data_IF_213992464607
#
_entry.id   IF_213992464607
#
_cell.length_a   1.000
_cell.length_b   1.000
_cell.length_c   1.000
_cell.angle_alpha   90.00
_cell.angle_beta   90.00
_cell.angle_gamma   90.00
#
_symmetry.space_group_name_H-M   'P 1'
#
loop_
_entity.id
_entity.type
_entity.pdbx_description
1 polymer ?
#
# COMPACT_ATOMS: atom_id res chain seq x y z
N UNK A 1 -15.05 -14.12 23.17
CA UNK A 1 -16.28 -12.91 22.53
C UNK A 1 -17.50 -13.05 23.29
N UNK A 2 -18.19 -12.05 22.92
CA UNK A 2 -20.08 -12.04 23.92
C UNK A 2 -20.88 -12.80 23.21
N UNK A 3 -20.26 -13.34 21.83
CA UNK A 3 -21.64 -14.36 21.41
C UNK A 3 -22.91 -13.25 20.53
N UNK A 4 -22.51 -11.73 20.74
CA UNK A 4 -23.19 -10.77 20.08
C UNK A 4 -23.36 -10.57 18.66
N UNK A 5 -24.14 -10.17 17.73
CA UNK A 5 -23.32 -9.77 16.50
C UNK A 5 -23.39 -8.57 16.13
N UNK A 6 -22.05 -8.39 15.26
CA UNK A 6 -21.72 -7.04 15.55
C UNK A 6 -22.67 -5.67 14.73
N UNK A 7 -22.36 -4.84 14.67
CA UNK A 7 -23.11 -4.21 13.80
C UNK A 7 -22.43 -3.84 12.11
N UNK A 8 -23.16 -4.04 11.03
CA UNK A 8 -22.39 -4.30 9.90
C UNK A 8 -21.15 -2.67 10.07
N UNK A 9 -22.32 -1.57 10.13
CA UNK A 9 -21.73 0.19 10.04
C UNK A 9 -20.44 -0.06 10.85
N UNK A 10 -20.39 -0.98 12.22
CA UNK A 10 -18.87 -1.09 12.48
C UNK A 10 -17.34 -1.54 11.39
N UNK A 11 -17.42 -2.64 10.89
CA UNK A 11 -17.35 -2.69 10.17
C UNK A 11 -16.82 -2.12 8.66
N UNK A 12 -15.76 -1.76 8.65
CA UNK A 12 -15.15 -0.82 6.80
C UNK A 12 -14.20 -1.24 6.58
N UNK A 13 -14.10 -1.73 5.11
CA UNK A 13 -12.64 -2.10 4.17
C UNK A 13 -12.11 -1.24 3.75
N UNK A 14 -11.02 -0.79 4.75
CA UNK A 14 -10.56 0.97 4.82
C UNK A 14 -10.88 1.49 4.73
N UNK A 15 -11.63 2.61 3.86
CA UNK A 15 -12.45 3.66 4.14
C UNK A 15 -14.08 3.51 3.85
N UNK A 16 -14.44 2.36 3.25
CA UNK A 16 -15.36 1.78 2.07
C UNK A 16 -16.37 0.93 3.49
N UNK A 17 -17.44 1.61 3.53
CA UNK A 17 -18.84 0.89 3.87
C UNK A 17 -19.06 -0.96 3.04
N UNK A 18 -19.04 -2.05 3.44
CA UNK A 18 -20.37 -2.77 2.69
C UNK A 18 -21.44 -2.14 2.17
N UNK A 19 -21.13 -3.37 0.47
CA UNK A 19 -22.34 -3.15 -0.48
C UNK A 19 -23.59 -3.85 -0.23
N UNK A 20 -23.44 -4.74 0.36
CA UNK A 20 -24.61 -5.47 0.87
C UNK A 20 -24.38 -6.26 2.31
N UNK A 21 -25.27 -7.80 2.29
CA UNK A 21 -25.60 -8.79 3.37
C UNK A 21 -26.00 -9.83 2.56
N UNK A 22 -25.86 -10.72 3.25
CA UNK A 22 -26.35 -11.68 3.68
C UNK A 22 -26.85 -12.12 5.17
N UNK A 23 -27.98 -12.05 5.48
CA UNK A 23 -28.93 -11.88 6.88
C UNK A 23 -28.75 -13.40 7.47
N UNK A 24 -29.27 -14.24 6.37
CA UNK A 24 -29.00 -15.73 6.67
C UNK A 24 -27.50 -16.35 7.23
N UNK A 25 -26.55 -16.22 5.88
CA UNK A 25 -25.63 -16.65 5.98
C UNK A 25 -24.61 -16.08 6.76
N UNK A 26 -25.20 -14.42 7.82
CA UNK A 26 -24.43 -13.43 8.56
C UNK A 26 -23.32 -12.91 7.93
N UNK A 27 -23.03 -13.04 6.85
CA UNK A 27 -21.85 -12.23 5.78
C UNK A 27 -22.16 -10.63 5.15
N UNK A 28 -21.14 -10.12 5.60
CA UNK A 28 -20.95 -8.58 4.82
C UNK A 28 -20.11 -8.54 3.43
N UNK A 29 -21.44 -8.39 2.48
CA UNK A 29 -20.04 -8.57 0.99
C UNK A 29 -19.48 -7.21 0.92
N UNK A 30 -18.55 -7.33 0.52
CA UNK A 30 -17.47 -5.43 -0.02
C UNK A 30 -17.12 -6.03 -1.29
N UNK A 31 -17.65 -5.09 -2.62
CA UNK A 31 -17.13 -4.95 -3.76
C UNK A 31 -17.05 -3.75 -4.21
N UNK A 32 -15.56 -3.88 -4.14
CA UNK A 32 -14.73 -2.56 -4.74
C UNK A 32 -13.59 -2.87 -5.59
N UNK A 33 -13.31 -1.51 -6.18
CA UNK A 33 -11.94 -1.40 -7.12
C UNK A 33 -10.61 -1.59 -6.44
N UNK A 34 -9.80 -2.09 -7.26
CA UNK A 34 -8.29 -2.45 -6.43
C UNK A 34 -7.88 -1.80 -6.23
N UNK A 35 -8.03 -0.52 -6.35
CA UNK A 35 -6.80 0.76 -6.31
C UNK A 35 -7.87 1.79 -5.17
N UNK A 36 -9.19 1.33 -5.08
CA UNK A 36 -10.35 2.60 -4.08
C UNK A 36 -10.16 1.87 -2.63
N UNK A 37 -10.80 2.62 -1.92
CA UNK A 37 -11.51 2.43 -0.43
C UNK A 37 -9.80 2.02 0.43
N UNK A 38 -8.67 3.10 -0.07
CA UNK A 38 -7.24 3.02 0.75
C UNK A 38 -6.44 1.53 0.21
N UNK A 39 -6.94 0.72 -0.62
CA UNK A 39 -5.98 -0.23 -0.57
C UNK A 39 -4.99 0.42 -1.05
N UNK A 40 -3.37 -0.26 -1.06
CA UNK A 40 -2.19 -0.16 -1.31
C UNK A 40 -1.70 -1.51 -2.42
N UNK A 41 -0.66 -0.61 -3.37
CA UNK A 41 -0.48 -1.23 -4.19
C UNK A 41 1.01 -1.73 -4.32
N UNK A 42 1.35 -3.30 -3.69
CA UNK A 42 2.48 -3.86 -3.74
C UNK A 42 3.00 -4.82 -4.88
N UNK A 43 3.92 -4.32 -6.26
CA UNK A 43 5.10 -5.01 -6.93
C UNK A 43 5.97 -5.89 -6.71
N UNK A 44 5.73 -7.16 -6.73
CA UNK A 44 6.60 -8.31 -6.65
C UNK A 44 7.41 -8.51 -8.13
N UNK A 45 8.31 -9.39 -8.10
CA UNK A 45 8.93 -9.63 -9.90
C UNK A 45 7.60 -10.35 -10.22
N UNK A 46 6.69 -11.46 -9.81
CA UNK A 46 5.61 -12.43 -10.40
C UNK A 46 3.92 -11.78 -9.89
N UNK A 47 3.90 -10.61 -8.89
CA UNK A 47 2.54 -10.44 -8.75
C UNK A 47 2.15 -9.21 -8.61
N UNK A 48 0.86 -8.57 -8.69
CA UNK A 48 0.35 -7.13 -8.07
C UNK A 48 -0.44 -7.93 -7.00
N UNK A 49 0.37 -6.79 -5.47
CA UNK A 49 -0.36 -7.48 -4.53
C UNK A 49 -1.39 -6.25 -3.57
N UNK A 50 -2.67 -6.17 -3.57
CA UNK A 50 -3.44 -5.46 -3.64
C UNK A 50 -4.11 -5.23 -2.03
N UNK A 51 -3.59 -4.87 -1.21
CA UNK A 51 -3.86 -5.03 0.46
C UNK A 51 -4.58 -4.27 0.99
N UNK A 52 -5.56 -4.17 1.47
CA UNK A 52 -6.78 -3.49 2.47
C UNK A 52 -7.02 -3.79 4.27
N UNK A 53 -7.04 -3.09 4.25
CA UNK A 53 -7.30 -3.89 5.78
C UNK A 53 -8.81 -3.41 6.39
N UNK A 54 -9.73 -4.42 6.74
CA UNK A 54 -10.62 -4.76 7.25
C UNK A 54 -10.76 -3.68 8.92
N UNK A 55 -11.36 -2.69 9.29
CA UNK A 55 -11.45 -2.32 9.98
C UNK A 55 -12.56 -2.69 11.15
N UNK A 56 -12.65 -3.17 12.07
CA UNK A 56 -13.37 -2.93 13.31
C UNK A 56 -13.57 -2.15 14.47
N UNK A 57 -14.53 -1.13 13.98
CA UNK A 57 -14.49 -0.02 15.42
C UNK A 57 -16.12 -0.15 15.73
N UNK A 58 -15.59 -0.57 16.93
CA UNK A 58 -17.26 -0.83 17.13
C UNK A 58 -17.94 0.19 18.31
N UNK A 59 -19.14 0.77 17.39
CA UNK A 59 -19.88 2.21 18.25
C UNK A 59 -20.33 1.92 19.41
N UNK A 60 -20.47 3.01 20.34
CA UNK A 60 -20.59 3.12 22.15
C UNK A 60 -22.06 2.42 21.56
N UNK A 61 -22.04 1.79 22.42
CA UNK A 61 -23.58 1.21 23.39
C UNK A 61 -24.21 2.27 24.43
N UNK A 62 -25.24 3.46 23.86
CA UNK A 62 -26.05 4.52 24.75
C UNK A 62 -25.22 5.27 25.37
N UNK A 63 -25.46 5.37 26.62
CA UNK A 63 -25.26 6.38 27.69
C UNK A 63 -23.91 6.62 28.26
N UNK A 64 -23.17 5.20 28.23
CA UNK A 64 -21.65 4.43 28.80
C UNK A 64 -21.06 5.04 27.81
N UNK A 65 -19.25 5.75 28.23
CA UNK A 65 -18.43 5.32 27.22
C UNK A 65 -17.22 4.45 27.33
N UNK A 66 -18.06 3.32 27.61
CA UNK A 66 -17.03 1.95 27.98
C UNK A 66 -17.56 1.38 26.47
N UNK A 67 -16.10 1.26 25.53
CA UNK A 67 -15.66 0.20 24.61
C UNK A 67 -15.26 -0.56 25.34
N UNK A 68 -16.10 -2.00 25.20
CA UNK A 68 -15.92 -3.24 25.29
C UNK A 68 -14.96 -4.11 24.39
N UNK A 69 -14.64 -3.62 23.16
CA UNK A 69 -14.27 -4.24 22.21
C UNK A 69 -12.83 -3.60 21.60
N UNK A 70 -11.82 -4.51 21.30
CA UNK A 70 -10.58 -3.62 21.10
C UNK A 70 -10.57 -3.46 19.09
N UNK A 71 -10.11 -2.27 18.81
CA UNK A 71 -10.18 -2.26 17.33
C UNK A 71 -9.01 -2.95 16.81
N UNK A 72 -9.61 -4.06 15.69
CA UNK A 72 -8.39 -5.17 14.98
C UNK A 72 -8.23 -4.76 13.95
N UNK A 73 -7.50 -4.37 12.87
CA UNK A 73 -7.36 -4.53 11.96
C UNK A 73 -6.80 -6.14 11.25
N UNK A 74 -8.30 -6.40 10.30
CA UNK A 74 -7.63 -7.27 9.54
C UNK A 74 -7.24 -7.38 8.14
N UNK A 75 -6.30 -8.20 7.51
CA UNK A 75 -5.29 -8.01 6.72
C UNK A 75 -6.37 -8.32 5.30
N UNK A 76 -6.26 -8.03 3.78
CA UNK A 76 -7.04 -8.73 3.15
C UNK A 76 -6.32 -8.15 1.34
N UNK A 77 -5.83 -9.40 1.31
CA UNK A 77 -5.13 -9.22 0.07
C UNK A 77 -5.27 -10.07 -1.21
N UNK A 78 -5.58 -9.13 -2.90
CA UNK A 78 -5.43 -9.77 -4.00
C UNK A 78 -4.33 -9.79 -4.59
N UNK A 79 -3.65 -11.03 -4.94
CA UNK A 79 -2.38 -11.19 -5.92
C UNK A 79 -3.25 -11.97 -6.90
N UNK A 80 -2.66 -10.86 -8.24
CA UNK A 80 -2.69 -10.83 -9.08
C UNK A 80 -1.36 -11.21 -10.39
N UNK A 81 -1.03 -12.20 -10.98
CA UNK A 81 0.11 -12.33 -11.58
C UNK A 81 0.62 -11.32 -12.73
N UNK A 82 1.68 -11.11 -12.68
CA UNK A 82 1.99 -9.94 -13.31
C UNK A 82 2.43 -10.19 -15.24
N UNK A 83 2.98 -11.76 -15.16
CA UNK A 83 3.18 -12.24 -16.85
C UNK A 83 1.95 -13.07 -16.87
N UNK A 84 1.31 -13.02 -17.73
CA UNK A 84 0.28 -14.43 -18.77
C UNK A 84 0.57 -14.51 -20.25
N UNK A 85 0.80 -15.95 -20.02
CA UNK A 85 0.72 -16.33 -21.38
C UNK A 85 -0.07 -16.48 -22.12
N UNK A 86 0.61 -15.64 -23.33
CA UNK A 86 -0.85 -15.33 -24.35
C UNK A 86 -0.58 -16.14 -25.37
N UNK A 87 -0.57 -17.00 -25.63
CA UNK A 87 -1.00 -17.62 -27.07
C UNK A 87 -1.67 -17.23 -28.69
N UNK A 88 -1.13 -16.16 -29.14
CA UNK A 88 -1.74 -16.05 -30.27
C UNK A 88 -1.24 -17.43 -31.57
N UNK A 89 -2.74 -17.22 -32.21
CA UNK A 89 -2.41 -18.59 -33.32
C UNK A 89 -1.51 -17.90 -33.98
N UNK A 90 -1.00 -18.76 -35.14
CA UNK A 90 0.11 -17.89 -35.58
C UNK A 90 -0.29 -16.98 -36.92
N UNK A 91 0.12 -15.58 -36.50
CA UNK A 91 -0.03 -14.88 -37.77
C UNK A 91 0.25 -14.97 -39.33
N UNK A 92 0.15 -15.62 -39.89
CA UNK A 92 1.05 -15.62 -41.41
C UNK A 92 1.32 -13.91 -41.76
N UNK A 93 2.07 -13.49 -41.49
CA UNK A 93 2.82 -12.31 -41.85
C UNK A 93 2.74 -11.91 -43.27
N UNK A 94 1.85 -11.23 -43.93
CA UNK A 94 1.73 -10.67 -45.28
C UNK A 94 2.66 -9.26 -45.62
N UNK A 95 3.60 -8.76 -44.51
CA UNK A 95 4.07 -7.33 -45.00
C UNK A 95 5.60 -6.90 -44.73
N UNK A 96 6.24 -5.94 -45.99
CA UNK A 96 7.81 -5.79 -45.91
C UNK A 96 7.53 -4.72 -44.94
N UNK A 97 9.11 -4.94 -44.37
CA UNK A 97 9.90 -4.33 -43.13
C UNK A 97 9.59 -2.94 -42.90
N UNK A 98 8.19 -2.35 -42.60
CA UNK A 98 8.70 -1.23 -41.35
C UNK A 98 9.10 -1.28 -40.85
N UNK A 99 10.32 -0.93 -39.69
CA UNK A 99 10.42 -0.85 -38.15
C UNK A 99 9.27 -0.35 -37.69
N UNK A 100 8.60 -0.87 -36.93
CA UNK A 100 7.59 -0.22 -36.38
C UNK A 100 8.33 -0.61 -34.64
N UNK A 101 8.82 1.41 -34.51
CA UNK A 101 9.21 1.13 -32.94
C UNK A 101 8.36 1.81 -32.10
N UNK A 102 7.91 0.58 -31.72
CA UNK A 102 6.50 0.69 -30.63
C UNK A 102 7.31 1.62 -29.60
N UNK A 103 7.22 2.57 -29.65
CA UNK A 103 7.22 3.87 -28.68
C UNK A 103 6.13 3.69 -27.73
N UNK A 104 6.10 2.86 -26.40
CA UNK A 104 5.25 2.21 -25.70
C UNK A 104 5.81 3.69 -24.57
N UNK A 105 4.88 4.60 -24.34
CA UNK A 105 5.73 5.39 -23.13
C UNK A 105 6.02 4.85 -22.00
N UNK A 106 7.45 4.88 -21.87
CA UNK A 106 7.84 4.13 -21.20
C UNK A 106 8.08 4.54 -19.73
N UNK A 107 7.04 3.80 -19.19
CA UNK A 107 6.74 4.26 -17.67
C UNK A 107 8.03 3.64 -17.06
N UNK A 108 8.41 5.30 -15.69
CA UNK A 108 9.24 4.42 -15.14
C UNK A 108 8.54 4.35 -13.57
N UNK A 109 8.81 2.62 -12.99
CA UNK A 109 8.25 2.18 -12.15
C UNK A 109 9.50 2.07 -10.69
N UNK A 110 8.91 2.95 -10.08
CA UNK A 110 10.08 3.23 -9.13
C UNK A 110 9.10 2.45 -7.88
N UNK A 111 9.75 2.28 -6.41
CA UNK A 111 9.30 1.34 -5.47
C UNK A 111 10.21 1.60 -3.80
N UNK A 112 8.89 1.41 -3.23
CA UNK A 112 10.01 2.34 -1.96
C UNK A 112 9.36 0.88 -0.91
N UNK A 113 10.75 0.44 0.05
CA UNK A 113 10.04 -1.12 0.90
C UNK A 113 11.19 -0.51 1.96
N UNK A 114 10.29 -0.53 2.98
CA UNK A 114 11.19 -1.09 4.81
C UNK A 114 11.95 -2.32 4.46
N UNK A 115 13.31 -1.77 4.52
CA UNK A 115 14.29 -3.12 4.95
C UNK A 115 14.66 -3.29 5.90
N UNK A 116 14.92 -4.31 6.40
CA UNK A 116 15.49 -5.02 7.60
C UNK A 116 17.14 -4.49 7.95
N UNK A 117 18.12 -4.52 8.81
CA UNK A 117 18.71 -4.29 9.79
C UNK A 117 20.23 -4.43 8.62
N UNK A 118 20.23 -5.72 7.83
CA UNK A 118 21.68 -6.08 7.24
C UNK A 118 21.02 -5.38 5.28
N UNK A 119 19.64 -4.49 5.51
CA UNK A 119 19.50 -4.14 3.94
C UNK A 119 19.34 -5.55 2.73
N UNK A 120 19.34 -7.01 3.45
CA UNK A 120 19.10 -7.90 2.50
C UNK A 120 17.87 -8.11 1.90
N UNK A 121 16.59 -7.86 3.37
CA UNK A 121 15.28 -8.71 2.97
C UNK A 121 14.28 -7.08 3.33
N UNK A 122 13.06 -7.23 2.62
CA UNK A 122 11.85 -6.45 2.65
C UNK A 122 11.56 -7.21 4.75
N UNK A 123 11.15 -5.80 5.52
CA UNK A 123 10.56 -6.14 6.65
C UNK A 123 9.48 -6.47 6.50
N UNK A 124 9.40 -7.79 7.87
CA UNK A 124 8.25 -8.27 7.83
C UNK A 124 6.87 -7.64 8.38
N UNK A 125 7.57 -6.34 9.38
CA UNK A 125 6.59 -5.95 10.28
C UNK A 125 6.83 -4.37 9.88
N UNK A 126 5.95 -4.02 9.97
CA UNK A 126 5.65 -2.35 10.37
C UNK A 126 5.59 -1.81 11.27
N UNK A 127 6.24 -2.50 12.95
CA UNK A 127 6.05 -2.64 13.89
C UNK A 127 7.66 -1.86 14.51
N UNK A 128 7.32 -0.20 14.70
CA UNK A 128 8.82 0.30 15.27
C UNK A 128 8.45 0.87 16.71
N UNK A 129 9.30 0.51 17.32
CA UNK A 129 9.70 1.51 18.94
C UNK A 129 10.38 2.37 18.54
N UNK A 130 10.36 3.36 20.00
CA UNK A 130 10.94 4.46 19.82
C UNK A 130 12.79 4.09 20.41
N UNK A 131 13.43 4.28 19.52
CA UNK A 131 15.06 3.99 19.10
C UNK A 131 15.36 3.52 17.76
N UNK A 132 14.14 2.63 17.33
CA UNK A 132 14.20 1.98 15.91
C UNK A 132 14.75 2.73 15.08
N UNK A 133 15.90 2.07 13.73
CA UNK A 133 15.89 2.86 13.08
C UNK A 133 15.11 2.21 11.86
N UNK A 134 14.15 3.16 10.92
CA UNK A 134 13.85 3.47 9.94
C UNK A 134 14.57 3.01 8.67
N UNK A 135 15.03 1.85 8.00
CA UNK A 135 15.85 2.02 6.59
C UNK A 135 14.52 1.40 5.54
N UNK A 136 14.54 2.59 4.53
CA UNK A 136 13.90 2.76 3.94
C UNK A 136 15.07 2.84 2.02
N UNK A 137 14.68 1.53 1.46
CA UNK A 137 14.99 1.54 -0.10
C UNK A 137 14.28 2.50 -0.75
N UNK A 138 14.50 2.83 -1.68
CA UNK A 138 14.16 3.60 -2.87
C UNK A 138 14.98 2.70 -4.36
N UNK A 139 14.08 2.02 -5.04
CA UNK A 139 14.55 1.67 -6.42
C UNK A 139 13.81 2.08 -7.52
N UNK A 140 14.73 2.21 -8.69
CA UNK A 140 13.69 2.29 -9.94
C UNK A 140 13.88 0.84 -10.57
N UNK A 141 12.52 0.37 -11.32
CA UNK A 141 12.78 -1.04 -12.15
C UNK A 141 13.19 -0.75 -13.69
N UNK A 142 14.90 -1.59 -13.45
CA UNK A 142 15.38 -1.05 -14.82
C UNK A 142 15.12 -2.19 -15.44
N UNK A 143 14.09 -1.60 -16.77
CA UNK A 143 13.86 -2.68 -17.72
C UNK A 143 14.94 -2.02 -19.24
N UNK A 144 14.62 -1.62 -20.45
CA UNK A 144 15.20 -1.47 -21.50
C UNK A 144 15.71 -0.14 -21.34
N UNK A 145 15.34 0.59 -20.48
CA UNK A 145 16.04 1.95 -20.25
C UNK A 145 17.59 2.08 -20.19
N UNK A 146 17.98 3.24 -20.22
CA UNK A 146 19.97 3.55 -20.25
C UNK A 146 19.92 3.90 -18.40
N UNK A 147 21.29 3.26 -17.87
CA UNK A 147 21.19 3.42 -16.81
C UNK A 147 21.02 4.35 -15.79
N UNK A 148 19.96 4.56 -14.97
CA UNK A 148 18.97 5.65 -14.28
C UNK A 148 19.56 5.63 -12.66
N UNK A 149 19.79 6.71 -12.33
CA UNK A 149 20.02 7.03 -10.86
C UNK A 149 18.18 7.75 -10.54
N UNK A 150 18.25 7.29 -9.08
CA UNK A 150 16.62 7.70 -8.22
C UNK A 150 17.49 8.63 -7.34
N UNK A 151 16.90 9.84 -7.07
CA UNK A 151 16.62 10.59 -5.91
C UNK A 151 15.41 10.79 -5.20
N UNK A 152 15.48 10.70 -3.97
CA UNK A 152 13.73 11.18 -3.02
C UNK A 152 13.87 12.63 -3.37
N UNK A 153 12.71 13.19 -3.61
CA UNK A 153 13.36 15.55 -3.58
C UNK A 153 12.38 15.37 -2.23
N UNK A 154 10.98 14.83 -1.88
CA UNK A 154 10.33 14.86 -0.73
C UNK A 154 10.37 13.74 -0.02
N UNK A 155 9.80 13.64 1.17
CA UNK A 155 9.47 12.33 1.63
C UNK A 155 8.71 13.05 3.50
N UNK A 156 7.45 12.29 3.14
CA UNK A 156 6.25 12.90 4.47
C UNK A 156 5.74 11.49 5.27
N UNK A 157 5.97 11.81 6.78
CA UNK A 157 4.72 10.79 7.32
C UNK A 157 4.12 11.51 7.78
N UNK A 158 2.36 11.04 7.99
CA UNK A 158 1.28 11.39 8.16
C UNK A 158 0.64 10.36 8.54
N UNK A 159 -0.44 10.17 9.61
CA UNK A 159 -1.08 9.11 10.40
C UNK A 159 -2.33 8.46 9.43
N UNK A 160 -2.35 8.94 8.40
CA UNK A 160 -3.29 7.96 7.12
C UNK A 160 -2.35 7.74 5.64
N UNK A 161 -2.71 6.92 4.92
CA UNK A 161 -2.12 6.86 3.90
C UNK A 161 -2.62 7.97 2.80
N UNK A 162 -3.22 8.68 3.25
CA UNK A 162 -3.27 10.30 2.75
C UNK A 162 -2.30 11.58 2.68
N UNK A 163 -1.82 11.43 2.01
CA UNK A 163 -0.23 12.34 2.03
C UNK A 163 -0.46 13.56 2.08
N UNK A 164 -2.24 14.10 2.07
CA UNK A 164 -2.53 15.30 2.25
C UNK A 164 -3.10 15.41 4.03
N UNK A 165 -3.07 14.23 4.50
CA UNK A 165 -3.52 14.17 6.27
C UNK A 165 -2.96 14.82 7.33
N UNK A 166 -3.64 15.70 7.89
CA UNK A 166 -2.85 16.16 9.21
C UNK A 166 -2.78 15.62 10.38
N UNK A 167 -2.01 15.51 11.12
CA UNK A 167 -0.41 16.14 10.93
C UNK A 167 0.61 15.44 10.31
N UNK A 168 1.09 15.74 9.90
CA UNK A 168 2.63 15.63 8.81
C UNK A 168 4.02 15.76 9.46
N UNK A 169 4.78 15.09 9.51
CA UNK A 169 6.23 15.38 10.06
C UNK A 169 7.02 15.36 8.40
N UNK A 170 8.09 15.67 8.44
CA UNK A 170 9.00 15.86 6.93
C UNK A 170 10.27 15.42 7.36
N UNK A 171 10.52 14.24 6.89
CA UNK A 171 11.91 13.49 6.69
C UNK A 171 12.78 14.14 6.08
N UNK A 172 12.38 14.08 4.45
CA UNK A 172 12.75 14.83 3.42
C UNK A 172 12.48 15.82 2.57
N UNK A 173 13.32 17.38 2.34
CA UNK A 173 13.05 18.55 1.77
C UNK A 173 13.64 18.98 1.38
N UNK A 174 13.40 20.30 0.61
CA UNK A 174 13.98 21.17 -0.42
C UNK A 174 15.38 20.46 -1.26
N UNK A 175 14.39 19.40 -1.91
CA UNK A 175 15.59 18.61 -3.31
C UNK A 175 16.30 17.99 -2.49
N UNK A 176 15.78 16.90 -1.32
CA UNK A 176 16.46 15.98 -0.90
C UNK A 176 17.39 16.12 -0.04
N UNK A 177 17.34 17.18 0.87
CA UNK A 177 17.80 17.69 2.09
C UNK A 177 17.32 16.62 3.22
N UNK A 178 17.78 16.02 3.78
CA UNK A 178 17.01 15.00 5.09
C UNK A 178 17.33 15.80 6.02
N UNK A 179 16.01 16.77 6.73
CA UNK A 179 15.82 17.38 7.94
C UNK A 179 15.91 17.08 9.16
N UNK A 180 14.98 16.01 9.29
CA UNK A 180 15.35 15.16 10.61
C UNK A 180 16.37 14.65 11.23
N UNK A 181 17.29 14.37 10.54
CA UNK A 181 19.06 14.92 11.25
C UNK A 181 19.82 15.70 11.79
N UNK A 182 18.72 17.24 11.42
CA UNK A 182 19.09 18.42 11.89
C UNK A 182 18.66 18.37 13.31
N UNK A 183 17.15 18.20 13.18
CA UNK A 183 16.09 18.26 14.15
C UNK A 183 17.09 17.87 15.80
N UNK A 184 17.60 16.33 15.60
CA UNK A 184 17.79 15.94 16.66
C UNK A 184 19.22 16.63 17.84
N UNK A 185 19.50 17.80 17.11
CA UNK A 185 19.88 18.39 17.96
C UNK A 185 19.23 19.53 19.37
N UNK A 186 19.06 18.40 20.68
CA UNK A 186 18.78 18.99 21.83
C UNK A 186 18.16 17.97 22.66
N UNK A 187 18.63 16.91 23.16
CA UNK A 187 18.92 16.78 24.73
C UNK A 187 19.49 15.64 24.68
N UNK A 188 20.86 16.40 25.44
CA UNK A 188 21.83 15.60 26.37
C UNK A 188 21.89 16.25 28.06
#
# INVERSE_FOLDING_TARGET
GIGQPINPNDLVLGNCPPTGEDPVAQVLIYEVELHKCGSQLTTTDDALVYTYFLNYSPSNLGITPIVRTTQAPVIVECHYPRKHNVSSLPVEPLWVPFSAVKMAEEFLYFTMKLMTDDWLNERPSYQYFLGDLIRIEVTVKQYFHVPLRVYVDRCVATLSPDATSSPTYVFLDNFGCLVDARITVCDS
#
